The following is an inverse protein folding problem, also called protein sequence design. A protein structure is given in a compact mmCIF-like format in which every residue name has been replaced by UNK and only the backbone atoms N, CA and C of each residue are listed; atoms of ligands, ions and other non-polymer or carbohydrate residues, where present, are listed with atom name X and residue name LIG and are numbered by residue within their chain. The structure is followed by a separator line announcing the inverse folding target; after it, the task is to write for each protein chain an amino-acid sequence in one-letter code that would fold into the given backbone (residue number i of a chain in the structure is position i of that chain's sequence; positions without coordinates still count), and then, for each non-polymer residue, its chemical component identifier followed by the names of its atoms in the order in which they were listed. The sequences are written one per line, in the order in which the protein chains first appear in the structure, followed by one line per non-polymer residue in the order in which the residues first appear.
data_IF_394802267225
#
_entry.id   IF_394802267225
#
_cell.length_a   1.000
_cell.length_b   1.000
_cell.length_c   1.000
_cell.angle_alpha   90.00
_cell.angle_beta   90.00
_cell.angle_gamma   90.00
#
_symmetry.space_group_name_H-M   'P 1'
#
loop_
_entity.id
_entity.type
_entity.pdbx_description
1 polymer ?
#
# COMPACT_ATOMS: atom_id res chain seq x y z
N UNK A 1 -3.90 5.49 16.57
CA UNK A 1 -2.80 5.51 15.46
C UNK A 1 -2.89 5.00 14.06
N UNK A 2 -2.67 5.95 12.94
CA UNK A 2 -2.91 6.06 11.84
C UNK A 2 -1.93 5.85 11.16
N UNK A 3 -1.58 4.48 10.93
CA UNK A 3 -0.08 4.03 10.08
C UNK A 3 -0.26 3.58 8.45
N UNK A 4 0.54 4.92 7.62
CA UNK A 4 0.73 5.08 6.51
C UNK A 4 1.87 4.27 5.84
N UNK A 5 1.84 3.51 4.67
CA UNK A 5 3.39 2.88 4.32
C UNK A 5 3.28 3.25 2.64
N UNK A 6 4.56 3.10 2.11
CA UNK A 6 4.08 3.51 0.63
C UNK A 6 4.84 2.14 -0.22
N UNK A 7 3.84 1.88 -1.37
CA UNK A 7 3.86 0.59 -1.49
C UNK A 7 4.21 1.03 -3.11
N UNK A 8 5.15 0.38 -4.26
CA UNK A 8 5.21 0.49 -5.70
C UNK A 8 4.48 0.05 -6.38
N UNK A 9 3.66 1.00 -7.47
CA UNK A 9 2.60 0.61 -8.04
C UNK A 9 3.05 -0.88 -8.92
N UNK A 10 2.89 -2.17 -9.28
CA UNK A 10 2.82 -3.39 -10.75
C UNK A 10 2.88 -2.58 -12.07
N UNK A 11 2.17 -1.47 -12.37
CA UNK A 11 1.60 -0.92 -13.54
C UNK A 11 2.46 0.30 -14.09
N UNK A 12 3.09 0.68 -12.79
CA UNK A 12 3.83 2.14 -13.08
C UNK A 12 5.10 2.44 -12.47
N UNK A 13 5.41 1.50 -11.64
CA UNK A 13 6.61 0.93 -10.67
C UNK A 13 6.80 2.44 -9.76
N UNK A 14 5.78 3.42 -9.74
CA UNK A 14 5.20 4.75 -8.70
C UNK A 14 5.23 4.26 -7.44
N UNK A 15 5.98 5.14 -6.26
CA UNK A 15 5.45 5.17 -5.23
C UNK A 15 4.41 5.52 -5.12
N UNK A 16 3.81 5.09 -4.45
CA UNK A 16 2.60 5.55 -3.60
C UNK A 16 2.16 5.52 -1.88
N UNK A 17 1.86 6.48 -1.38
CA UNK A 17 1.66 6.39 0.20
C UNK A 17 0.16 5.87 0.49
N UNK A 18 -0.02 4.91 1.00
CA UNK A 18 -1.52 3.78 1.27
C UNK A 18 -1.59 3.79 2.73
N UNK A 19 -2.79 4.28 2.90
CA UNK A 19 -3.15 4.04 4.40
C UNK A 19 -3.78 2.71 4.67
N UNK A 20 -3.32 2.05 5.93
CA UNK A 20 -3.55 0.94 6.53
C UNK A 20 -4.92 0.69 6.83
N UNK A 21 -5.87 1.58 6.54
CA UNK A 21 -7.17 1.25 6.56
C UNK A 21 -7.32 0.72 5.20
N UNK A 22 -6.78 1.36 4.36
CA UNK A 22 -6.80 1.01 2.91
C UNK A 22 -6.75 -0.42 2.46
N UNK A 23 -6.23 -1.40 3.11
CA UNK A 23 -6.01 -2.85 3.19
C UNK A 23 -7.32 -3.50 3.22
N UNK A 24 -7.20 -5.25 1.93
CA UNK A 24 -7.79 -5.37 1.71
C UNK A 24 -9.43 -4.80 0.38
N UNK A 25 -8.62 -3.52 0.54
CA UNK A 25 -9.57 -2.53 -0.99
C UNK A 25 -8.85 -2.18 -2.18
N UNK A 26 -9.28 -2.31 -3.16
CA UNK A 26 -9.21 -1.87 -4.18
C UNK A 26 -8.44 0.17 -3.78
N UNK A 27 -7.59 0.32 -4.51
CA UNK A 27 -7.11 1.35 -4.57
C UNK A 27 -6.56 2.14 -6.08
N UNK A 28 -6.35 3.41 -6.38
CA UNK A 28 -6.47 3.86 -7.54
C UNK A 28 -5.22 4.71 -7.45
N UNK A 29 -4.12 4.28 -8.13
CA UNK A 29 -2.62 4.57 -8.17
C UNK A 29 -2.54 6.31 -8.91
N UNK A 30 -2.35 7.47 -7.59
CA UNK A 30 -1.58 8.56 -7.95
C UNK A 30 -1.07 8.70 -9.22
N UNK A 31 -0.38 7.81 -10.02
CA UNK A 31 0.70 8.10 -10.67
C UNK A 31 -0.03 7.66 -12.49
N UNK A 32 -0.72 6.71 -12.60
CA UNK A 32 -1.03 5.84 -13.92
C UNK A 32 -2.74 5.70 -13.57
N UNK A 33 -3.46 6.10 -12.63
CA UNK A 33 -4.49 5.61 -11.95
C UNK A 33 -5.21 4.74 -12.46
N UNK A 34 -4.32 3.63 -12.57
CA UNK A 34 -4.99 2.75 -12.93
C UNK A 34 -5.33 2.04 -11.26
N UNK A 35 -6.50 0.95 -11.19
CA UNK A 35 -7.06 0.06 -10.08
C UNK A 35 -5.90 -1.21 -9.48
N UNK A 36 -5.21 -1.14 -8.00
CA UNK A 36 -4.58 -1.38 -7.64
C UNK A 36 -5.01 -2.26 -6.22
N UNK A 37 -5.05 -3.43 -6.78
CA UNK A 37 -5.42 -4.40 -5.53
C UNK A 37 -4.56 -4.50 -4.34
N UNK A 38 -4.85 -3.95 -2.70
CA UNK A 38 -4.08 -3.83 -2.06
C UNK A 38 -4.21 -4.86 -0.81
N UNK A 39 -3.87 -5.93 -1.36
CA UNK A 39 -3.71 -7.40 -0.67
C UNK A 39 -2.93 -7.21 0.71
N UNK A 40 -3.37 -8.05 2.13
CA UNK A 40 -2.62 -8.04 3.33
C UNK A 40 -1.54 -8.27 3.36
N UNK A 41 -1.09 -9.24 2.38
CA UNK A 41 -0.14 -10.17 2.63
C UNK A 41 0.89 -9.17 2.71
N UNK A 42 1.47 -8.02 1.91
CA UNK A 42 2.85 -7.13 2.09
C UNK A 42 2.62 -6.71 3.82
N UNK A 43 1.35 -6.07 4.00
CA UNK A 43 1.53 -5.30 5.44
C UNK A 43 2.07 -5.94 6.46
N UNK A 44 2.00 -7.36 6.75
CA UNK A 44 2.27 -7.95 7.51
C UNK A 44 3.64 -7.96 7.69
N UNK A 45 4.23 -7.73 7.15
CA UNK A 45 6.02 -7.86 6.81
C UNK A 45 6.39 -6.26 7.11
N UNK A 46 6.08 -5.24 6.83
CA UNK A 46 6.22 -4.00 6.74
C UNK A 46 5.80 -3.42 8.90
N UNK A 47 4.58 -4.04 8.87
CA UNK A 47 3.87 -3.31 9.96
C UNK A 47 5.31 -4.21 11.46
N UNK A 48 5.97 -5.39 10.83
CA UNK A 48 6.50 -6.25 12.15
C UNK A 48 8.19 -5.57 11.89
N UNK A 49 8.44 -4.20 11.02
CA UNK A 49 9.50 -3.74 11.52
C UNK A 49 9.29 -2.86 12.21
N UNK A 50 7.64 -2.37 12.61
CA UNK A 50 7.75 -0.93 13.13
C UNK A 50 7.76 -1.25 14.87
N UNK A 51 7.82 -2.46 15.33
CA UNK A 51 8.04 -3.25 16.80
C UNK A 51 9.06 -3.58 16.91
N UNK A 52 10.47 -3.01 16.80
CA UNK A 52 11.97 -3.16 17.09
C UNK A 52 12.04 -2.36 17.58
#
# INVERSE_FOLDING_TARGET
MTGSFEIECPNCKKKIKVDAKQLGKTITCSGCKSSIKLDDTQLKKDLKNLFR
#
